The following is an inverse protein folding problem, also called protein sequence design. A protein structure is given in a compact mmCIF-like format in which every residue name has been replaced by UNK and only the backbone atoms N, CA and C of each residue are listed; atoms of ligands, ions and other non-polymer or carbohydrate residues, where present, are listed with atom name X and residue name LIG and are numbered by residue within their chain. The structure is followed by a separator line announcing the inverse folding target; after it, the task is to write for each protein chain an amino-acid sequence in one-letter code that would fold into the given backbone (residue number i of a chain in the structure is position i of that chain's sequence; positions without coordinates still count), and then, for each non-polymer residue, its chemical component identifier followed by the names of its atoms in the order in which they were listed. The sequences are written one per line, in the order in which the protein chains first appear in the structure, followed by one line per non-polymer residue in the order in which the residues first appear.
data_IF_588155155937
#
_entry.id   IF_588155155937
#
_cell.length_a   1.000
_cell.length_b   1.000
_cell.length_c   1.000
_cell.angle_alpha   90.00
_cell.angle_beta   90.00
_cell.angle_gamma   90.00
#
_symmetry.space_group_name_H-M   'P 1'
#
loop_
_entity.id
_entity.type
_entity.pdbx_description
1 polymer ?
#
# COMPACT_ATOMS: atom_id res chain seq x y z
N UNK A 1 26.05 -15.25 19.59
CA UNK A 1 25.35 -15.04 17.89
C UNK A 1 24.22 -15.42 18.32
N UNK A 2 23.14 -14.65 18.15
CA UNK A 2 21.98 -15.51 18.14
C UNK A 2 21.54 -15.60 16.95
N UNK A 3 21.72 -16.90 16.62
CA UNK A 3 20.94 -18.00 15.77
C UNK A 3 19.80 -17.04 15.19
N UNK A 4 19.53 -16.67 13.87
CA UNK A 4 18.41 -16.14 13.23
C UNK A 4 17.78 -17.26 12.86
N UNK A 5 16.45 -16.87 12.71
CA UNK A 5 15.32 -18.21 12.56
C UNK A 5 15.60 -17.48 11.44
N UNK A 6 15.44 -17.85 9.91
CA UNK A 6 14.99 -17.62 8.43
C UNK A 6 14.02 -18.50 8.00
N UNK A 7 13.00 -17.77 8.42
CA UNK A 7 11.63 -18.14 7.26
C UNK A 7 11.59 -17.89 6.03
N UNK A 8 11.22 -18.94 5.30
CA UNK A 8 10.75 -18.65 3.77
C UNK A 8 9.37 -18.14 3.80
N UNK A 9 9.74 -16.98 2.82
CA UNK A 9 8.66 -15.90 2.50
C UNK A 9 7.65 -17.10 1.48
N UNK A 10 6.16 -16.63 1.47
CA UNK A 10 5.28 -17.08 0.56
C UNK A 10 5.87 -16.70 -0.81
N UNK A 11 5.97 -17.59 -1.88
CA UNK A 11 6.11 -17.27 -2.80
C UNK A 11 5.04 -16.53 -4.05
N UNK A 12 5.95 -15.61 -4.36
CA UNK A 12 4.84 -14.57 -4.99
C UNK A 12 3.42 -15.28 -5.93
N UNK A 13 3.83 -16.25 -6.66
CA UNK A 13 2.88 -17.00 -6.92
C UNK A 13 1.64 -17.55 -5.95
N UNK A 14 2.47 -18.13 -4.82
CA UNK A 14 0.77 -18.41 -4.21
C UNK A 14 0.51 -17.80 -3.01
N UNK A 15 0.89 -16.03 -3.17
CA UNK A 15 0.06 -15.00 -2.26
C UNK A 15 -0.65 -14.40 -3.31
N UNK A 16 -0.61 -14.62 -4.31
CA UNK A 16 -1.14 -13.66 -5.90
C UNK A 16 -2.29 -14.88 -5.86
N UNK A 17 -2.23 -15.83 -5.85
CA UNK A 17 -3.24 -17.03 -5.91
C UNK A 17 -4.03 -16.64 -4.96
N UNK A 18 -3.49 -16.85 -3.87
CA UNK A 18 -4.20 -16.75 -2.38
C UNK A 18 -4.86 -15.67 -2.31
N UNK A 19 -4.74 -14.66 -3.24
CA UNK A 19 -5.25 -13.12 -2.93
C UNK A 19 -5.30 -12.66 -3.93
N UNK A 20 -6.32 -13.16 -5.04
CA UNK A 20 -6.20 -12.60 -6.25
C UNK A 20 -6.77 -11.44 -6.82
N UNK A 21 -6.06 -10.46 -7.80
CA UNK A 21 -6.54 -9.16 -7.82
C UNK A 21 -7.41 -9.77 -9.10
N UNK A 22 -8.67 -9.80 -9.24
CA UNK A 22 -10.00 -9.72 -10.06
C UNK A 22 -9.42 -8.46 -11.09
N UNK A 23 -9.80 -9.08 -12.52
CA UNK A 23 -9.91 -8.25 -14.04
C UNK A 23 -10.38 -6.51 -13.50
N UNK A 24 -11.61 -6.95 -13.14
CA UNK A 24 -12.73 -5.66 -13.09
C UNK A 24 -11.54 -4.63 -11.44
N UNK A 25 -11.10 -5.61 -11.07
CA UNK A 25 -10.36 -4.48 -9.52
C UNK A 25 -8.92 -4.56 -9.93
N UNK A 26 -8.37 -4.92 -11.19
CA UNK A 26 -7.62 -4.01 -11.62
C UNK A 26 -7.81 -2.77 -12.77
N UNK A 27 -8.75 -3.41 -13.75
CA UNK A 27 -9.23 -1.98 -14.18
C UNK A 27 -9.48 -0.44 -13.33
N UNK A 28 -10.03 -0.81 -12.02
CA UNK A 28 -10.79 0.40 -11.48
C UNK A 28 -9.04 0.90 -11.01
N UNK A 29 -8.25 -0.33 -10.74
CA UNK A 29 -6.90 0.27 -9.96
C UNK A 29 -6.00 1.25 -11.05
N UNK A 30 -6.46 0.74 -12.43
CA UNK A 30 -5.57 1.67 -13.90
C UNK A 30 -6.26 2.30 -13.93
N UNK A 31 -8.18 2.90 -13.37
CA UNK A 31 -8.53 4.36 -13.50
C UNK A 31 -8.23 5.03 -12.34
N UNK A 32 -8.06 4.71 -11.51
CA UNK A 32 -7.56 5.31 -10.52
C UNK A 32 -6.04 6.04 -10.65
N UNK A 33 -5.18 5.36 -11.00
CA UNK A 33 -3.70 5.88 -11.56
C UNK A 33 -3.93 6.80 -12.72
N UNK A 34 -4.80 6.61 -13.45
CA UNK A 34 -4.91 7.24 -14.54
C UNK A 34 -5.73 8.60 -14.33
N UNK A 35 -6.87 8.71 -13.24
CA UNK A 35 -7.30 9.91 -12.77
C UNK A 35 -6.03 10.93 -11.82
N UNK A 36 -5.12 10.13 -10.98
CA UNK A 36 -3.37 10.48 -10.43
C UNK A 36 -2.79 11.64 -11.08
N UNK A 37 -2.59 10.75 -12.76
CA UNK A 37 -1.93 11.34 -13.34
C UNK A 37 -2.16 12.50 -14.57
N UNK A 38 -3.64 12.47 -14.70
CA UNK A 38 -4.16 13.84 -15.07
C UNK A 38 -4.55 15.10 -13.99
N UNK A 39 -4.37 14.88 -12.75
CA UNK A 39 -4.12 15.77 -12.17
C UNK A 39 -3.16 16.23 -11.97
N UNK A 40 -2.41 15.08 -11.57
CA UNK A 40 -0.66 15.66 -11.48
C UNK A 40 -0.02 16.44 -12.90
N UNK A 41 -0.86 16.10 -13.92
CA UNK A 41 -0.43 17.13 -15.29
C UNK A 41 -0.95 18.10 -15.41
N UNK A 42 -2.16 18.71 -14.63
CA UNK A 42 -2.72 19.60 -15.18
C UNK A 42 -3.88 19.40 -15.72
N UNK A 43 -4.39 18.15 -16.27
CA UNK A 43 -5.31 17.99 -17.19
C UNK A 43 -6.84 17.72 -16.82
N UNK A 44 -6.86 17.43 -15.42
CA UNK A 44 -7.73 17.61 -13.94
C UNK A 44 -7.96 18.15 -13.19
N UNK A 45 -8.80 19.28 -12.83
CA UNK A 45 -8.97 20.34 -12.08
C UNK A 45 -9.24 19.96 -10.63
N UNK A 46 -9.39 18.80 -9.94
CA UNK A 46 -9.89 18.29 -8.98
C UNK A 46 -8.47 18.07 -8.27
N UNK A 47 -8.63 18.04 -6.38
CA UNK A 47 -7.44 18.37 -5.98
C UNK A 47 -7.75 16.86 -5.79
N UNK A 48 -5.99 16.43 -5.63
CA UNK A 48 -5.88 15.27 -5.34
C UNK A 48 -5.45 15.51 -3.32
N UNK A 49 -6.27 14.21 -3.01
CA UNK A 49 -6.40 14.64 -1.38
C UNK A 49 -5.47 12.56 -0.94
N UNK A 50 -4.37 12.70 -0.39
CA UNK A 50 -3.67 11.58 -0.04
C UNK A 50 -3.96 11.42 1.42
N UNK A 51 -4.93 10.55 1.93
CA UNK A 51 -5.61 10.79 3.58
C UNK A 51 -5.57 9.70 4.12
N UNK A 52 -5.05 9.33 5.41
CA UNK A 52 -5.32 7.61 6.21
C UNK A 52 -4.47 8.00 7.57
N UNK A 53 -4.63 6.65 8.02
CA UNK A 53 -3.20 6.63 9.27
C UNK A 53 -1.60 6.57 8.84
N UNK A 54 -1.15 7.48 9.81
CA UNK A 54 0.25 7.10 9.63
C UNK A 54 1.27 5.64 8.80
N UNK A 55 0.23 4.76 9.83
CA UNK A 55 0.69 3.65 9.59
C UNK A 55 -0.45 2.92 10.26
N UNK A 56 -0.63 1.55 9.11
CA UNK A 56 -1.58 0.63 9.50
C UNK A 56 -0.79 -0.52 10.30
N UNK A 57 -1.60 -0.76 11.86
CA UNK A 57 -1.68 -1.65 12.51
C UNK A 57 -2.74 -2.47 12.99
N UNK A 58 -3.63 -1.98 12.45
CA UNK A 58 -5.03 -2.80 13.04
C UNK A 58 -5.74 -2.57 11.82
N UNK A 59 -5.77 -4.22 11.02
CA UNK A 59 -6.82 -4.40 9.54
C UNK A 59 -8.09 -4.13 9.70
N UNK A 60 -8.36 -4.41 11.18
CA UNK A 60 -9.93 -4.43 11.09
C UNK A 60 -10.49 -2.37 11.43
N UNK A 61 -9.73 -1.75 12.17
CA UNK A 61 -9.86 -0.30 12.74
C UNK A 61 -9.26 0.56 10.95
N UNK A 62 -8.60 -0.05 10.05
CA UNK A 62 -8.37 0.27 8.83
C UNK A 62 -9.04 0.24 7.77
N UNK A 63 -9.86 -0.90 7.83
CA UNK A 63 -11.04 -0.96 6.93
C UNK A 63 -12.29 -0.22 7.48
N UNK A 64 -12.50 0.00 8.94
CA UNK A 64 -13.44 0.84 9.18
C UNK A 64 -13.31 2.13 8.63
N UNK A 65 -12.22 2.40 8.90
CA UNK A 65 -11.98 3.95 8.09
C UNK A 65 -12.07 4.08 6.88
N UNK A 66 -11.36 3.23 5.76
CA UNK A 66 -11.92 2.17 4.91
C UNK A 66 -13.20 2.82 4.35
N UNK A 67 -14.62 1.98 4.94
CA UNK A 67 -15.59 2.48 4.94
C UNK A 67 -15.82 3.91 4.76
N UNK A 68 -15.83 4.70 5.98
CA UNK A 68 -16.05 6.00 5.76
C UNK A 68 -15.38 6.83 5.26
N UNK A 69 -14.20 6.56 4.48
CA UNK A 69 -13.79 7.36 3.53
C UNK A 69 -14.50 7.30 2.41
N UNK A 70 -14.84 5.54 1.83
CA UNK A 70 -15.44 5.41 0.62
C UNK A 70 -16.69 6.59 -0.07
N UNK A 71 -17.41 6.87 1.74
CA UNK A 71 -18.36 7.45 0.90
C UNK A 71 -18.17 8.83 0.81
N UNK A 72 -17.46 9.40 1.38
CA UNK A 72 -16.76 10.67 1.31
C UNK A 72 -15.85 10.68 -0.20
N UNK A 73 -15.22 9.71 -0.63
CA UNK A 73 -14.74 9.64 -1.65
C UNK A 73 -16.12 10.21 -3.46
N UNK A 74 -16.62 9.49 -3.12
CA UNK A 74 -18.22 9.52 -3.49
C UNK A 74 -18.85 10.70 -3.24
N UNK A 75 -19.01 11.05 -2.46
CA UNK A 75 -19.44 12.59 -2.09
C UNK A 75 -18.59 13.52 -3.03
N UNK A 76 -17.67 13.37 -2.75
CA UNK A 76 -16.91 14.68 -2.97
C UNK A 76 -15.59 14.47 -4.58
N UNK A 77 -16.44 13.26 -5.59
CA UNK A 77 -15.79 13.08 -6.51
C UNK A 77 -15.98 14.23 -7.47
N UNK A 78 -16.32 14.96 -7.58
CA UNK A 78 -16.69 16.10 -8.87
C UNK A 78 -15.31 16.89 -8.28
N UNK A 79 -14.81 17.02 -7.40
CA UNK A 79 -14.15 18.08 -6.49
C UNK A 79 -12.58 17.49 -5.89
N UNK A 80 -12.51 16.39 -5.82
CA UNK A 80 -11.32 15.63 -5.14
C UNK A 80 -11.11 14.03 -5.88
N UNK A 81 -10.11 14.17 -6.07
CA UNK A 81 -9.64 12.66 -6.08
C UNK A 81 -9.38 11.84 -4.48
N UNK A 82 -9.73 11.82 -4.01
CA UNK A 82 -9.32 10.58 -2.74
C UNK A 82 -8.58 9.56 -2.72
N UNK A 83 -7.05 9.33 -2.44
CA UNK A 83 -6.87 8.50 -2.20
C UNK A 83 -5.76 8.01 -0.75
N UNK A 84 -6.72 6.93 -0.66
CA UNK A 84 -6.31 6.48 1.19
C UNK A 84 -4.87 6.00 1.14
N UNK A 85 -4.40 6.24 2.03
CA UNK A 85 -2.57 6.11 2.80
C UNK A 85 -3.27 4.85 3.53
N UNK A 86 -2.12 3.44 2.78
CA UNK A 86 -2.06 2.99 3.47
C UNK A 86 -0.59 1.96 3.53
N UNK A 87 0.09 2.34 4.46
CA UNK A 87 1.59 2.39 4.53
C UNK A 87 1.83 1.17 5.77
N UNK A 88 2.40 0.04 5.11
CA UNK A 88 2.53 -1.44 6.08
C UNK A 88 3.74 -0.91 6.51
N UNK A 89 4.78 -0.28 6.47
CA UNK A 89 6.30 -0.04 6.32
C UNK A 89 6.67 1.26 7.52
N UNK A 90 7.53 1.00 8.37
CA UNK A 90 7.90 2.11 9.28
C UNK A 90 9.67 2.10 9.21
N UNK A 91 9.78 2.84 8.76
CA UNK A 91 11.35 3.65 8.78
C UNK A 91 12.26 3.84 9.58
N UNK A 92 12.62 2.68 10.08
CA UNK A 92 13.58 1.82 11.27
C UNK A 92 14.47 1.39 11.23
N UNK A 93 15.93 2.28 11.99
CA UNK A 93 17.03 2.19 11.62
C UNK A 93 17.68 0.69 13.18
N UNK A 94 17.13 0.62 13.66
CA UNK A 94 17.79 0.15 14.79
C UNK A 94 16.47 -0.41 16.10
N UNK A 95 15.61 0.18 16.73
CA UNK A 95 14.61 0.25 17.46
C UNK A 95 13.00 0.51 16.88
N UNK A 96 12.41 0.09 17.43
CA UNK A 96 10.99 0.12 16.92
C UNK A 96 9.93 -0.67 16.27
N UNK A 97 9.27 -0.98 16.45
CA UNK A 97 7.97 -1.68 15.38
C UNK A 97 8.12 -0.87 13.96
N UNK A 98 8.28 -2.06 12.76
CA UNK A 98 8.92 -1.67 11.73
C UNK A 98 7.37 -1.74 10.62
N UNK A 99 6.05 -2.12 11.40
CA UNK A 99 5.46 -1.91 10.13
C UNK A 99 4.39 -3.39 10.29
N UNK A 100 3.38 -3.66 9.87
CA UNK A 100 2.15 -4.68 9.85
C UNK A 100 3.22 -5.60 8.86
N UNK A 101 3.27 -4.74 7.77
CA UNK A 101 4.06 -6.24 6.56
C UNK A 101 5.50 -6.85 7.33
N UNK A 102 5.87 -6.40 8.27
CA UNK A 102 7.25 -7.01 9.02
C UNK A 102 6.91 -7.45 10.36
N UNK A 103 5.97 -7.41 10.98
CA UNK A 103 5.70 -7.51 12.58
C UNK A 103 4.28 -7.31 12.83
N UNK A 104 3.21 -7.87 12.33
CA UNK A 104 2.06 -8.23 12.41
C UNK A 104 1.45 -8.09 13.64
N UNK A 105 2.00 -8.77 14.58
CA UNK A 105 1.75 -9.10 15.76
C UNK A 105 2.17 -8.40 16.88
N UNK A 106 3.00 -7.10 16.71
CA UNK A 106 3.71 -6.20 17.67
C UNK A 106 4.13 -6.41 18.25
N UNK A 107 4.90 -7.69 18.24
CA UNK A 107 5.95 -8.44 19.60
C UNK A 107 7.60 -8.70 19.26
N UNK A 108 7.61 -8.39 18.02
CA UNK A 108 9.00 -8.28 17.23
C UNK A 108 9.35 -10.00 16.82
N UNK A 109 8.44 -10.64 16.67
CA UNK A 109 8.27 -12.01 16.19
C UNK A 109 9.24 -11.93 14.71
N UNK A 110 8.59 -10.64 13.92
CA UNK A 110 9.21 -10.19 12.81
C UNK A 110 8.27 -11.30 11.29
N UNK A 111 7.35 -11.94 11.92
CA UNK A 111 6.52 -13.01 10.96
C UNK A 111 5.46 -12.34 9.87
N UNK A 112 6.98 -11.53 8.68
CA UNK A 112 6.77 -10.97 7.62
C UNK A 112 6.05 -11.94 6.75
N UNK A 113 5.89 -13.39 6.65
CA UNK A 113 5.39 -13.81 6.15
C UNK A 113 3.76 -13.73 6.03
N UNK A 114 3.52 -13.62 7.46
CA UNK A 114 2.05 -13.42 7.50
C UNK A 114 1.44 -12.21 7.32
N UNK A 115 2.26 -10.85 7.70
CA UNK A 115 2.04 -9.34 7.32
C UNK A 115 1.70 -9.19 6.29
N UNK A 116 2.48 -10.06 4.88
CA UNK A 116 2.68 -9.87 3.95
C UNK A 116 0.90 -9.97 3.07
N UNK A 117 0.42 -11.28 3.58
CA UNK A 117 -0.64 -11.74 3.49
C UNK A 117 -2.08 -10.91 4.13
N UNK A 118 -1.71 -10.45 5.81
CA UNK A 118 -2.99 -9.54 5.87
C UNK A 118 -2.79 -7.74 5.01
N UNK A 119 -1.54 -7.62 4.38
CA UNK A 119 -1.21 -6.71 3.96
C UNK A 119 -2.29 -6.11 2.51
N UNK A 120 -1.72 -7.43 1.88
CA UNK A 120 -2.76 -7.98 0.73
C UNK A 120 -3.73 -7.91 0.82
N UNK A 121 -4.46 -9.00 1.98
CA UNK A 121 -6.18 -9.49 1.74
C UNK A 121 -6.67 -8.00 2.39
N UNK A 122 -5.94 -6.76 2.83
CA UNK A 122 -6.80 -5.71 3.27
C UNK A 122 -6.64 -4.66 2.17
N UNK A 123 -5.69 -4.91 0.90
CA UNK A 123 -5.63 -3.82 0.03
C UNK A 123 -6.59 -4.14 -1.22
N UNK A 124 -7.16 -5.27 -0.87
CA UNK A 124 -8.21 -5.70 -1.84
C UNK A 124 -9.18 -5.77 -0.93
N UNK A 125 -9.55 -5.69 -0.12
CA UNK A 125 -10.81 -4.85 0.71
C UNK A 125 -11.29 -3.51 0.82
N UNK A 126 -10.04 -2.73 0.89
CA UNK A 126 -10.09 -1.62 0.42
C UNK A 126 -10.62 -0.95 -1.07
N UNK A 127 -9.86 -1.92 -1.93
CA UNK A 127 -9.97 -1.73 -3.42
C UNK A 127 -11.84 -2.62 -4.04
N UNK A 128 -11.78 -3.28 -2.98
CA UNK A 128 -13.72 -3.57 -3.63
C UNK A 128 -14.57 -2.76 -2.89
N UNK A 129 -13.91 -1.57 -2.10
CA UNK A 129 -14.86 -0.31 -1.92
C UNK A 129 -15.11 0.61 -2.27
N UNK A 130 -13.89 0.62 -3.54
CA UNK A 130 -13.54 2.04 -4.69
C UNK A 130 -13.15 2.93 -4.32
N UNK A 131 -12.15 2.72 -3.48
CA UNK A 131 -10.64 3.28 -2.87
C UNK A 131 -9.78 3.41 -3.62
N UNK A 132 -9.02 4.41 -4.22
CA UNK A 132 -7.76 4.49 -4.64
C UNK A 132 -6.86 4.13 -2.98
N UNK A 133 -6.00 3.44 -3.58
CA UNK A 133 -5.01 3.21 -2.29
C UNK A 133 -3.32 3.75 -2.95
N UNK A 134 -2.58 4.67 -1.97
CA UNK A 134 -1.45 4.84 -1.61
C UNK A 134 -0.60 4.30 -0.83
N UNK A 135 0.49 4.26 -1.67
CA UNK A 135 1.78 3.47 -0.14
C UNK A 135 3.32 3.80 0.03
N UNK A 136 3.75 3.49 0.61
CA UNK A 136 5.35 4.10 0.72
C UNK A 136 6.12 2.95 0.37
N UNK A 137 6.97 2.02 -0.10
CA UNK A 137 7.87 1.52 -0.25
C UNK A 137 9.18 1.82 0.05
N UNK A 138 9.32 0.78 1.16
CA UNK A 138 10.66 1.16 1.92
C UNK A 138 10.98 -0.14 1.89
N UNK A 139 10.86 -1.11 1.14
CA UNK A 139 11.59 -2.36 1.42
C UNK A 139 11.39 -2.86 -0.26
N UNK A 140 12.21 -3.69 -0.87
CA UNK A 140 12.02 -4.17 -2.50
C UNK A 140 11.15 -5.44 -2.22
N UNK A 141 10.98 -6.31 -1.22
CA UNK A 141 10.34 -7.21 -1.52
C UNK A 141 8.91 -6.94 -0.74
N UNK A 142 8.40 -6.20 -0.39
CA UNK A 142 7.07 -5.73 -0.47
C UNK A 142 6.61 -5.26 -1.62
N UNK A 143 7.25 -4.48 -2.25
CA UNK A 143 6.88 -4.23 -3.65
C UNK A 143 6.05 -5.25 -4.76
N UNK A 144 7.31 -6.45 -4.48
CA UNK A 144 6.92 -7.24 -5.30
C UNK A 144 5.41 -8.02 -5.09
N UNK A 145 4.68 -8.17 -3.72
CA UNK A 145 3.69 -8.50 -3.22
C UNK A 145 2.43 -7.57 -3.46
N UNK A 146 2.11 -6.32 -3.48
CA UNK A 146 1.15 -5.65 -3.00
C UNK A 146 1.17 -4.27 -4.23
N UNK A 147 2.15 -4.11 -5.25
CA UNK A 147 2.70 -2.72 -6.45
C UNK A 147 1.30 -3.32 -7.28
N UNK A 148 0.44 -4.36 -7.10
CA UNK A 148 -0.38 -4.50 -8.68
C UNK A 148 -1.53 -3.70 -7.88
N UNK A 149 -2.20 -3.82 -6.47
CA UNK A 149 -2.97 -3.39 -5.09
C UNK A 149 -2.40 -1.65 -5.02
N UNK A 150 -2.07 -1.28 -5.67
CA UNK A 150 -1.54 0.26 -5.54
C UNK A 150 -1.91 0.94 -6.62
N UNK A 151 -2.53 2.37 -6.28
CA UNK A 151 -2.96 3.35 -7.24
C UNK A 151 -1.83 4.45 -7.30
N UNK A 152 -1.18 4.76 -5.92
CA UNK A 152 0.29 5.57 -6.13
C UNK A 152 1.10 5.29 -5.07
N UNK A 153 2.76 5.52 -5.77
CA UNK A 153 3.58 4.90 -4.64
C UNK A 153 4.03 5.65 -4.14
N UNK A 154 4.72 5.94 -3.29
CA UNK A 154 5.37 7.00 -3.14
C UNK A 154 7.33 6.14 -2.43
N UNK A 155 7.91 7.18 -2.64
CA UNK A 155 9.69 7.08 -2.09
C UNK A 155 9.93 7.56 -0.67
N UNK A 156 9.74 7.21 0.19
CA UNK A 156 10.58 7.99 1.68
C UNK A 156 11.99 9.31 1.57
N UNK A 157 11.30 9.89 1.94
CA UNK A 157 12.19 11.08 1.83
C UNK A 157 13.89 10.73 2.33
N UNK A 158 13.36 10.21 3.21
CA UNK A 158 15.05 9.31 3.53
C UNK A 158 16.10 8.27 2.91
N UNK A 159 15.29 8.03 1.70
CA UNK A 159 15.69 6.78 0.56
C UNK A 159 15.90 7.60 -0.54
N UNK A 160 15.45 8.39 -1.41
CA UNK A 160 15.34 9.69 -2.11
C UNK A 160 16.42 9.52 -2.80
N UNK A 161 18.18 9.21 -2.08
CA UNK A 161 19.50 9.15 -2.94
C UNK A 161 19.58 7.79 -2.91
N UNK A 162 18.85 6.95 -2.73
CA UNK A 162 18.97 5.54 -2.71
C UNK A 162 18.23 4.63 -4.45
N UNK A 163 19.73 4.18 -4.79
CA UNK A 163 18.69 4.00 -6.39
C UNK A 163 17.89 3.09 -6.27
N UNK A 164 18.07 1.99 -5.45
CA UNK A 164 16.22 1.10 -5.87
C UNK A 164 15.09 1.47 -4.91
N UNK A 165 14.95 2.40 -4.25
CA UNK A 165 13.44 2.99 -4.31
C UNK A 165 13.32 3.62 -5.47
N UNK A 166 14.37 4.22 -6.30
CA UNK A 166 14.14 5.27 -6.92
C UNK A 166 14.07 4.58 -8.29
N UNK A 167 14.38 3.37 -8.44
CA UNK A 167 14.09 2.33 -9.65
C UNK A 167 12.10 1.69 -9.45
N UNK A 168 12.32 0.97 -7.63
CA UNK A 168 10.69 0.82 -7.81
C UNK A 168 9.85 2.19 -8.04
N UNK A 169 9.64 2.93 -7.56
CA UNK A 169 8.94 4.56 -7.63
C UNK A 169 9.14 4.76 -9.42
N UNK A 170 10.28 4.47 -10.15
CA UNK A 170 10.08 4.42 -11.76
C UNK A 170 9.27 3.14 -12.13
N UNK A 171 8.76 2.01 -11.49
CA UNK A 171 8.60 0.77 -11.92
C UNK A 171 6.52 1.05 -11.48
N UNK A 172 6.71 1.80 -10.84
CA UNK A 172 5.32 2.54 -10.45
C UNK A 172 4.61 2.74 -11.65
N UNK A 173 3.25 2.38 -12.03
CA UNK A 173 2.11 3.13 -12.45
C UNK A 173 1.87 3.95 -11.95
N UNK A 174 2.13 5.28 -12.12
CA UNK A 174 1.12 6.48 -11.92
C UNK A 174 2.18 8.11 -11.91
#
# INVERSE_FOLDING_TARGET
MRAFAVEALPTHADLLAQHHCSADMAQHIDQHRHQVRQILSGADDRLLVVIGPCSIHDPVAALDYAKRLARLATEYQESLQIVMRTYFEKPRTTVGWKGLGFDPHLDGSNDTGHGLHLARQLLLDINRLGLATATEFLDTTSFLYLADLISWGAIGARTTESQVPRQLASALPG
#
